data_IF_096508862232
#
_entry.id   IF_096508862232
#
_cell.length_a   1.000
_cell.length_b   1.000
_cell.length_c   1.000
_cell.angle_alpha   90.00
_cell.angle_beta   90.00
_cell.angle_gamma   90.00
#
_symmetry.space_group_name_H-M   'P 1'
#
loop_
_entity.id
_entity.type
_entity.pdbx_description
1 polymer ?
#
# COMPACT_ATOMS: atom_id res chain seq x y z
N UNK A 1 -12.24 -13.09 34.74
CA UNK A 1 -10.99 -11.94 34.74
C UNK A 1 -11.47 -11.02 33.21
N UNK A 2 -11.89 -9.64 33.52
CA UNK A 2 -11.88 -9.33 32.32
C UNK A 2 -10.73 -8.57 31.46
N UNK A 3 -10.68 -9.48 30.47
CA UNK A 3 -9.08 -9.46 29.79
C UNK A 3 -9.42 -8.20 29.11
N UNK A 4 -8.95 -6.74 29.43
CA UNK A 4 -8.31 -6.00 28.60
C UNK A 4 -7.46 -5.38 27.64
N UNK A 5 -7.93 -6.28 26.53
CA UNK A 5 -6.76 -6.69 25.28
C UNK A 5 -6.50 -5.35 25.03
N UNK A 6 -6.93 -4.03 24.71
CA UNK A 6 -6.07 -2.96 24.15
C UNK A 6 -5.31 -2.77 25.45
N UNK A 7 -4.75 -2.49 26.64
CA UNK A 7 -4.26 -2.65 27.51
C UNK A 7 -3.25 -3.73 27.37
N UNK A 8 -3.75 -5.12 26.97
CA UNK A 8 -2.52 -6.01 26.81
C UNK A 8 -1.86 -5.81 25.90
N UNK A 9 -2.40 -5.33 24.57
CA UNK A 9 -1.75 -5.28 23.19
C UNK A 9 -1.01 -3.88 23.34
N UNK A 10 -1.04 -2.43 24.10
CA UNK A 10 -0.11 -1.58 24.29
C UNK A 10 0.87 -1.99 25.33
N UNK A 11 0.55 -2.86 26.44
CA UNK A 11 1.73 -3.48 26.83
C UNK A 11 3.03 -4.26 26.34
N UNK A 12 2.30 -5.03 25.39
CA UNK A 12 2.88 -5.85 24.73
C UNK A 12 3.68 -5.13 23.64
N UNK A 13 3.33 -4.18 22.89
CA UNK A 13 4.25 -3.22 22.46
C UNK A 13 5.32 -2.07 23.25
N UNK A 14 5.21 -1.41 24.26
CA UNK A 14 5.55 -1.40 25.13
C UNK A 14 6.92 -1.82 25.49
N UNK A 15 6.62 -3.59 25.79
CA UNK A 15 7.63 -4.25 26.14
C UNK A 15 8.92 -5.03 25.08
N UNK A 16 8.54 -4.20 23.59
CA UNK A 16 9.03 -4.66 22.54
C UNK A 16 8.58 -6.73 22.65
N UNK A 17 7.52 -6.98 23.07
CA UNK A 17 7.11 -8.05 22.43
C UNK A 17 6.13 -8.48 20.99
N UNK A 18 6.19 -7.07 20.53
CA UNK A 18 5.44 -6.66 19.21
C UNK A 18 6.53 -6.01 18.41
N UNK A 19 6.85 -6.72 17.51
CA UNK A 19 7.41 -6.20 16.07
C UNK A 19 6.36 -4.82 16.00
N UNK A 20 6.78 -3.83 15.25
CA UNK A 20 5.90 -3.31 14.19
C UNK A 20 7.07 -2.93 12.95
N UNK A 21 6.39 -3.26 11.63
CA UNK A 21 7.33 -2.90 11.10
C UNK A 21 6.67 -1.47 9.69
N UNK A 22 7.00 -0.81 9.59
CA UNK A 22 6.42 0.07 8.52
C UNK A 22 7.26 -0.59 6.98
N UNK A 23 6.09 -0.65 6.07
CA UNK A 23 6.15 -0.95 4.87
C UNK A 23 6.10 0.54 3.56
N UNK A 24 5.87 1.36 4.42
CA UNK A 24 5.60 2.29 3.67
C UNK A 24 6.74 3.24 2.82
N UNK A 25 6.51 3.06 1.25
CA UNK A 25 7.69 3.82 0.89
C UNK A 25 7.75 4.75 0.54
N UNK A 26 8.90 5.55 1.07
CA UNK A 26 9.25 6.98 0.93
C UNK A 26 8.70 7.53 -0.55
N UNK A 27 7.86 8.69 -0.35
CA UNK A 27 7.26 9.68 -1.65
C UNK A 27 8.13 10.31 -1.29
N UNK A 28 8.95 10.95 -3.06
CA UNK A 28 9.97 11.89 -3.32
C UNK A 28 9.53 12.10 -4.74
N UNK A 29 10.30 13.32 -5.02
CA UNK A 29 9.67 13.47 -6.81
C UNK A 29 9.87 12.77 -7.78
N UNK A 30 11.07 11.99 -7.19
CA UNK A 30 11.61 10.74 -8.38
C UNK A 30 10.87 9.78 -8.08
N UNK A 31 10.02 9.92 -7.46
CA UNK A 31 9.09 8.38 -7.38
C UNK A 31 8.04 7.78 -8.70
N UNK A 32 8.48 7.14 -8.94
CA UNK A 32 7.45 6.90 -10.43
C UNK A 32 6.23 6.53 -10.27
N UNK A 33 5.83 7.48 -11.03
CA UNK A 33 4.25 7.21 -11.64
C UNK A 33 3.65 6.08 -12.40
N UNK A 34 2.77 5.49 -11.95
CA UNK A 34 2.27 4.47 -13.03
C UNK A 34 2.25 5.73 -14.27
N UNK A 35 2.53 4.46 -15.59
CA UNK A 35 2.75 4.95 -16.77
C UNK A 35 1.41 4.48 -17.71
N UNK A 36 0.39 4.73 -17.83
CA UNK A 36 -0.33 4.38 -18.88
C UNK A 36 -0.71 4.63 -20.21
N UNK A 37 -1.13 3.99 -21.15
CA UNK A 37 -1.60 3.93 -22.32
C UNK A 37 -1.73 5.71 -23.02
N UNK A 38 -1.38 5.67 -23.75
CA UNK A 38 -1.58 7.45 -24.23
C UNK A 38 -3.05 7.97 -24.17
N UNK A 39 -3.99 7.21 -24.79
CA UNK A 39 -5.29 7.01 -24.88
C UNK A 39 -5.89 7.10 -23.49
N UNK A 40 -5.58 6.78 -22.10
CA UNK A 40 -5.96 6.60 -20.44
C UNK A 40 -5.49 8.00 -19.75
N UNK A 41 -6.50 8.82 -19.03
CA UNK A 41 -5.82 9.21 -18.24
C UNK A 41 -4.38 8.77 -17.58
N UNK A 42 -3.34 10.06 -17.43
CA UNK A 42 -2.28 9.51 -16.76
C UNK A 42 -2.44 9.90 -15.41
N UNK A 43 -1.77 9.36 -14.49
CA UNK A 43 -1.42 9.25 -13.10
C UNK A 43 -0.07 10.67 -13.05
N UNK A 44 -0.83 12.01 -12.57
CA UNK A 44 0.14 12.93 -12.00
C UNK A 44 1.34 12.48 -11.11
N UNK A 45 2.99 12.78 -11.49
CA UNK A 45 3.71 12.89 -10.56
C UNK A 45 3.62 13.16 -9.03
N UNK A 46 4.25 12.69 -8.52
CA UNK A 46 4.56 13.34 -6.30
C UNK A 46 4.96 14.67 -6.61
N UNK A 47 4.33 15.26 -6.63
CA UNK A 47 5.30 16.82 -6.42
C UNK A 47 5.17 17.21 -5.21
N UNK A 48 6.28 18.32 -4.49
CA UNK A 48 6.04 19.22 -3.60
C UNK A 48 5.97 20.19 -3.73
N UNK A 49 5.34 21.37 -3.09
CA UNK A 49 5.39 22.64 -3.39
C UNK A 49 5.66 23.07 -1.52
N UNK A 50 6.99 23.63 -1.51
CA UNK A 50 6.62 24.36 0.38
C UNK A 50 5.95 25.45 -0.03
N UNK A 51 5.40 25.63 1.08
CA UNK A 51 4.57 26.81 1.86
C UNK A 51 5.38 27.26 2.99
N UNK A 52 6.24 27.08 3.45
CA UNK A 52 7.04 27.86 4.50
C UNK A 52 7.92 26.48 5.01
N UNK A 53 9.06 27.47 5.34
CA UNK A 53 10.31 26.67 6.35
C UNK A 53 10.97 27.93 7.42
N UNK A 54 9.99 28.00 8.43
CA UNK A 54 10.11 28.92 9.26
C UNK A 54 11.01 30.23 8.86
N UNK A 55 10.36 30.81 8.10
CA UNK A 55 10.71 32.10 7.02
C UNK A 55 9.36 33.42 7.12
N UNK A 56 9.27 33.93 6.33
CA UNK A 56 8.52 35.26 6.58
C UNK A 56 6.77 34.54 5.99
N UNK A 57 7.00 33.30 5.49
CA UNK A 57 5.71 32.88 5.18
C UNK A 57 5.04 31.97 6.06
N UNK A 58 5.75 31.92 7.28
CA UNK A 58 5.38 31.09 8.47
C UNK A 58 6.08 30.93 8.80
N UNK A 59 6.91 31.72 10.07
CA UNK A 59 7.90 31.95 11.09
C UNK A 59 8.36 30.81 12.36
N UNK A 60 6.92 30.23 12.47
CA UNK A 60 6.44 29.20 13.42
C UNK A 60 6.72 27.57 12.72
N UNK A 61 6.36 27.50 11.48
CA UNK A 61 6.18 25.93 11.07
C UNK A 61 6.92 26.22 9.66
N UNK A 62 7.30 24.47 9.50
CA UNK A 62 7.93 23.71 8.48
C UNK A 62 6.09 22.96 7.38
N UNK A 63 5.62 23.53 6.60
CA UNK A 63 4.74 22.90 5.35
C UNK A 63 4.67 22.62 4.71
N UNK A 64 4.75 21.57 3.64
CA UNK A 64 4.08 21.62 1.77
C UNK A 64 2.70 21.59 1.74
N UNK A 65 2.66 21.79 0.36
CA UNK A 65 1.11 21.41 -0.32
C UNK A 65 1.91 20.33 -1.09
N UNK A 66 0.94 18.79 -1.24
CA UNK A 66 1.58 17.49 -2.15
C UNK A 66 0.65 17.77 -3.62
N UNK A 67 0.87 17.22 -4.46
CA UNK A 67 -0.15 16.83 -5.54
C UNK A 67 0.44 15.42 -6.15
N UNK A 68 -0.05 14.45 -6.40
CA UNK A 68 -0.12 13.25 -6.84
C UNK A 68 -1.37 12.67 -7.33
N UNK A 69 -1.15 11.46 -7.68
CA UNK A 69 -1.98 10.47 -8.21
C UNK A 69 -2.79 9.88 -6.79
N UNK A 70 -3.55 9.02 -6.38
CA UNK A 70 -4.14 8.45 -5.51
C UNK A 70 -3.64 7.11 -5.69
N UNK A 71 -2.88 6.51 -6.87
CA UNK A 71 -2.36 5.36 -6.87
C UNK A 71 -0.79 4.79 -6.95
N UNK A 72 -0.36 6.62 -5.96
CA UNK A 72 1.04 6.32 -5.50
C UNK A 72 1.71 5.81 -4.38
N UNK A 73 2.90 5.39 -4.66
CA UNK A 73 3.20 4.50 -3.33
C UNK A 73 2.80 3.27 -2.92
N UNK A 74 2.85 3.48 -1.03
CA UNK A 74 1.83 2.38 -0.70
C UNK A 74 0.62 3.23 -0.52
N UNK A 75 -0.36 2.52 -0.95
CA UNK A 75 -1.58 2.32 -1.01
C UNK A 75 -2.81 0.97 -1.00
N UNK A 76 -3.96 1.55 -1.02
CA UNK A 76 -5.07 0.22 -1.14
C UNK A 76 -6.06 0.88 -2.12
N UNK A 77 -6.29 -0.06 -2.79
CA UNK A 77 -7.35 0.58 -3.87
C UNK A 77 -8.87 0.01 -3.15
N UNK A 78 -9.56 1.07 -3.38
CA UNK A 78 -10.90 0.88 -2.66
C UNK A 78 -11.93 -0.09 -3.92
N UNK A 79 -13.01 -0.59 -3.46
CA UNK A 79 -13.43 -1.19 -4.53
C UNK A 79 -14.17 -0.49 -5.64
N UNK A 80 -14.62 0.74 -5.66
CA UNK A 80 -15.17 1.56 -6.20
C UNK A 80 -13.76 2.08 -7.86
N UNK A 81 -12.24 1.84 -7.17
CA UNK A 81 -12.14 2.05 -8.38
C UNK A 81 -11.90 0.64 -9.66
N UNK A 82 -12.33 -0.39 -9.13
CA UNK A 82 -12.79 -1.40 -10.37
C UNK A 82 -14.44 -1.83 -10.56
N UNK A 83 -14.56 -1.45 -12.02
CA UNK A 83 -15.71 -1.84 -12.53
C UNK A 83 -16.51 -3.09 -11.87
N UNK A 84 -16.17 -3.81 -11.48
CA UNK A 84 -17.03 -4.99 -10.50
C UNK A 84 -17.07 -4.51 -9.08
N UNK A 85 -16.38 -3.51 -8.94
CA UNK A 85 -16.35 -3.12 -7.28
C UNK A 85 -17.56 -1.11 -7.74
N UNK A 86 -17.92 -1.49 -8.52
CA UNK A 86 -18.55 0.53 -8.64
C UNK A 86 -19.64 0.39 -8.06
N UNK A 87 -20.95 -0.84 -7.86
CA UNK A 87 -22.26 -0.77 -7.57
C UNK A 87 -21.69 -1.63 -5.97
N UNK A 88 -21.28 -1.85 -5.40
CA UNK A 88 -20.96 -2.32 -4.30
C UNK A 88 -21.32 -1.17 -3.39
N UNK A 89 -21.83 -1.55 -2.20
CA UNK A 89 -21.98 -1.01 -0.86
C UNK A 89 -21.00 -0.81 -0.33
N UNK A 90 -20.65 0.76 0.32
CA UNK A 90 -19.42 0.94 0.85
C UNK A 90 -17.93 0.72 0.17
N UNK A 91 -18.27 1.19 -1.30
CA UNK A 91 -16.97 0.71 -2.11
C UNK A 91 -16.18 2.20 -2.28
N UNK A 92 -16.29 3.11 -1.75
CA UNK A 92 -15.49 4.50 -2.17
C UNK A 92 -14.69 4.18 -0.32
N UNK A 93 -13.41 4.63 -0.45
CA UNK A 93 -12.53 4.81 1.24
C UNK A 93 -13.10 5.46 1.83
N UNK A 94 -14.11 6.10 2.04
CA UNK A 94 -14.90 7.40 3.36
C UNK A 94 -16.30 6.39 3.86
N UNK A 95 -16.38 5.23 2.77
CA UNK A 95 -17.12 4.44 3.21
C UNK A 95 -17.21 2.98 3.89
N UNK A 96 -15.51 2.37 3.67
CA UNK A 96 -15.19 1.63 3.88
C UNK A 96 -14.97 1.01 5.37
N UNK A 97 -15.85 0.73 6.30
CA UNK A 97 -15.69 0.29 8.01
C UNK A 97 -14.44 0.03 8.03
N UNK A 98 -13.91 0.86 9.20
CA UNK A 98 -12.40 1.38 9.69
C UNK A 98 -11.94 -0.29 10.05
N UNK A 99 -12.58 -1.18 10.30
CA UNK A 99 -12.63 -2.65 10.90
C UNK A 99 -12.35 -3.58 10.02
N UNK A 100 -12.47 -3.20 8.19
CA UNK A 100 -11.62 -4.16 7.60
C UNK A 100 -10.19 -3.34 7.17
N UNK A 101 -9.76 -2.65 7.94
CA UNK A 101 -8.43 -1.67 7.52
C UNK A 101 -7.87 -2.54 8.43
N UNK A 102 -7.80 -3.39 9.21
CA UNK A 102 -7.14 -4.67 10.04
C UNK A 102 -7.61 -5.70 10.24
N UNK A 103 -7.00 -6.48 9.43
CA UNK A 103 -6.57 -7.98 9.29
C UNK A 103 -5.24 -8.83 8.89
N UNK A 104 -5.33 -9.99 9.55
CA UNK A 104 -4.01 -10.84 9.21
C UNK A 104 -3.87 -10.66 7.44
N UNK A 105 -2.37 -10.48 7.50
CA UNK A 105 -1.37 -10.70 6.41
C UNK A 105 -0.68 -12.14 5.72
N UNK A 106 -0.90 -12.30 4.59
CA UNK A 106 0.10 -13.52 3.97
C UNK A 106 1.30 -12.43 2.96
N UNK A 107 2.46 -13.35 3.01
CA UNK A 107 3.27 -12.67 2.00
C UNK A 107 3.33 -13.49 1.22
N UNK A 108 3.04 -13.31 0.12
CA UNK A 108 3.04 -14.08 -1.39
C UNK A 108 4.56 -13.94 -2.37
N UNK A 109 5.38 -14.18 -1.32
CA UNK A 109 7.19 -13.92 -1.88
C UNK A 109 6.87 -14.34 -3.95
N UNK A 110 7.25 -13.47 -4.94
CA UNK A 110 7.39 -13.83 -6.45
C UNK A 110 8.58 -12.79 -6.88
N UNK A 111 9.33 -12.30 -6.00
CA UNK A 111 10.40 -11.53 -6.30
C UNK A 111 11.64 -12.03 -7.11
N UNK A 112 11.81 -13.67 -6.91
CA UNK A 112 12.25 -14.53 -8.20
C UNK A 112 11.85 -14.66 -9.61
N UNK A 113 10.16 -14.82 -9.95
CA UNK A 113 9.89 -14.96 -10.70
C UNK A 113 9.67 -13.19 -11.80
N UNK A 114 9.18 -12.10 -10.52
CA UNK A 114 8.94 -10.59 -11.18
C UNK A 114 10.37 -10.13 -11.64
N UNK A 115 11.48 -10.74 -11.40
CA UNK A 115 13.15 -10.28 -11.94
C UNK A 115 13.38 -11.40 -12.63
N UNK A 116 13.16 -12.21 -12.93
CA UNK A 116 13.36 -13.19 -14.42
C UNK A 116 12.17 -12.86 -15.54
N UNK A 117 11.36 -12.44 -14.95
CA UNK A 117 10.17 -11.49 -16.29
C UNK A 117 9.40 -10.54 -15.75
N UNK A 118 9.59 -9.64 -16.57
CA UNK A 118 9.16 -8.03 -16.33
C UNK A 118 7.67 -7.92 -16.02
N UNK A 119 7.05 -8.72 -17.13
CA UNK A 119 6.26 -9.05 -17.48
C UNK A 119 5.11 -10.21 -16.48
N UNK A 120 5.73 -10.79 -15.45
CA UNK A 120 5.20 -11.84 -14.57
C UNK A 120 3.79 -11.46 -14.36
N UNK A 121 2.78 -11.97 -13.96
CA UNK A 121 1.60 -12.29 -13.50
C UNK A 121 1.33 -12.79 -12.28
N UNK A 122 0.47 -12.80 -11.44
CA UNK A 122 0.26 -13.44 -10.04
C UNK A 122 -1.16 -14.00 -10.38
N UNK A 123 -0.96 -15.70 -10.64
CA UNK A 123 -1.87 -16.41 -11.47
C UNK A 123 -2.79 -16.90 -10.09
N UNK A 124 -4.00 -17.26 -10.55
CA UNK A 124 -4.52 -18.17 -9.53
C UNK A 124 -3.53 -19.65 -9.41
N UNK A 125 -3.30 -20.44 -10.80
CA UNK A 125 -2.35 -21.41 -9.93
C UNK A 125 -0.96 -21.20 -8.89
N UNK A 126 -0.57 -19.74 -9.61
CA UNK A 126 0.62 -19.36 -8.65
C UNK A 126 0.06 -19.62 -7.06
N UNK A 127 -1.42 -18.74 -6.84
CA UNK A 127 -1.74 -18.67 -5.50
C UNK A 127 -2.09 -19.70 -4.93
N UNK A 128 -2.46 -20.96 -5.68
CA UNK A 128 -2.79 -22.37 -5.03
C UNK A 128 -1.87 -23.19 -5.01
N UNK A 129 -0.86 -23.34 -5.46
CA UNK A 129 0.77 -23.93 -5.47
C UNK A 129 1.43 -22.90 -4.28
N UNK A 130 1.09 -21.68 -4.00
CA UNK A 130 1.70 -21.72 -2.40
C UNK A 130 0.57 -22.31 -1.61
N UNK A 131 -0.61 -22.10 -1.72
CA UNK A 131 -1.36 -22.78 -0.48
C UNK A 131 -1.45 -24.35 -0.25
N UNK A 132 -0.99 -24.93 -1.10
CA UNK A 132 -0.49 -25.94 -1.32
C UNK A 132 0.35 -26.41 -0.52
N UNK A 133 1.20 -25.51 -0.32
CA UNK A 133 2.72 -25.34 0.68
C UNK A 133 2.88 -24.65 1.04
N UNK A 134 2.01 -23.64 1.66
CA UNK A 134 2.11 -22.54 3.35
C UNK A 134 0.58 -22.94 3.92
N UNK A 135 -0.32 -23.38 3.30
CA UNK A 135 -1.82 -23.41 3.75
C UNK A 135 -2.54 -22.68 3.05
N UNK A 136 -3.99 -23.28 3.53
CA UNK A 136 -4.94 -22.34 3.17
C UNK A 136 -5.05 -20.83 3.34
N UNK A 137 -4.60 -19.84 2.67
CA UNK A 137 -5.28 -18.55 2.73
C UNK A 137 -6.15 -17.90 3.74
N UNK A 138 -6.26 -17.65 4.91
CA UNK A 138 -7.19 -17.37 6.05
C UNK A 138 -8.43 -16.28 5.08
N UNK A 139 -9.61 -16.44 5.51
CA UNK A 139 -10.72 -15.44 5.37
C UNK A 139 -10.41 -14.06 5.88
N UNK A 140 -10.83 -13.23 5.02
CA UNK A 140 -9.95 -11.43 4.95
C UNK A 140 -8.98 -11.45 5.32
N UNK A 141 -8.00 -12.28 4.99
CA UNK A 141 -6.40 -11.91 4.95
C UNK A 141 -6.51 -10.92 3.80
N UNK A 142 -5.09 -9.92 3.93
CA UNK A 142 -4.67 -9.36 3.05
C UNK A 142 -3.18 -9.81 2.39
N UNK A 143 -3.23 -9.76 0.93
CA UNK A 143 -1.76 -10.58 0.29
C UNK A 143 -1.40 -9.05 0.36
N UNK A 144 -0.06 -9.22 0.55
CA UNK A 144 1.23 -8.31 0.86
C UNK A 144 2.37 -8.74 -0.68
N UNK A 145 2.25 -8.47 -1.54
CA UNK A 145 3.12 -8.87 -2.80
C UNK A 145 4.06 -8.19 -2.55
N UNK A 146 5.16 -8.44 -2.95
CA UNK A 146 6.93 -7.15 -4.00
C UNK A 146 5.94 -6.60 -5.15
N UNK A 147 6.00 -5.04 -4.60
CA UNK A 147 4.95 -4.21 -5.72
C UNK A 147 6.35 -4.78 -7.46
N UNK A 148 6.23 -5.55 -7.96
CA UNK A 148 6.36 -5.30 -9.27
C UNK A 148 6.98 -3.46 -9.59
N UNK A 149 6.65 -2.74 -9.27
CA UNK A 149 6.96 -1.21 -9.45
C UNK A 149 8.33 -0.33 -9.03
N UNK A 150 8.26 -1.25 -7.69
CA UNK A 150 9.67 -1.03 -7.26
C UNK A 150 10.73 -1.23 -7.93
N UNK A 151 10.81 -1.95 -9.13
CA UNK A 151 12.34 -2.67 -9.82
C UNK A 151 12.34 -1.98 -10.81
N UNK A 152 11.31 -1.05 -11.55
CA UNK A 152 11.57 -0.21 -12.84
C UNK A 152 12.63 0.80 -12.38
N UNK A 153 13.52 0.91 -11.44
CA UNK A 153 14.31 1.84 -11.19
C UNK A 153 15.77 1.74 -12.51
N UNK A 154 15.68 2.54 -13.29
CA UNK A 154 17.18 2.96 -14.05
C UNK A 154 17.43 1.85 -15.07
N UNK A 155 17.78 2.84 -16.07
CA UNK A 155 18.99 2.37 -17.02
C UNK A 155 19.82 3.02 -16.43
N UNK A 156 20.86 2.67 -16.40
CA UNK A 156 22.19 3.46 -15.57
C UNK A 156 22.77 3.89 -17.08
#
# INVERSE_FOLDING_TARGET
MSTNTLLDLVAALAAGRIRLVDLTQTLSPDFPPIVLPPEMGQSWPFRIEEASRYDERGPGWYWNNLSFGEHTGTHFDAPIHWISGRDLPNNATDTIPVEHMIAPAVVIDCSQEAAADADFLLTVDFVRSWETRHGPIPPRARSAGPNAWARRRSPK
#
